data_IF_690742929062
#
_entry.id   IF_690742929062
#
_cell.length_a   1.000
_cell.length_b   1.000
_cell.length_c   1.000
_cell.angle_alpha   90.00
_cell.angle_beta   90.00
_cell.angle_gamma   90.00
#
_symmetry.space_group_name_H-M   'P 1'
#
loop_
_entity.id
_entity.type
_entity.pdbx_description
1 polymer ?
#
# COMPACT_ATOMS: atom_id res chain seq x y z
N UNK A 1 -63.53 46.59 -22.11
CA UNK A 1 -63.65 45.63 -21.07
C UNK A 1 -62.15 44.69 -20.89
N UNK A 2 -61.48 44.68 -20.25
CA UNK A 2 -60.56 43.68 -20.54
C UNK A 2 -61.06 42.35 -20.00
N UNK A 3 -61.38 41.14 -20.88
CA UNK A 3 -61.42 39.88 -20.39
C UNK A 3 -60.58 39.95 -19.40
N UNK A 4 -61.29 39.49 -18.00
CA UNK A 4 -59.87 38.64 -17.18
C UNK A 4 -59.90 37.30 -17.73
N UNK A 5 -58.38 37.24 -18.27
CA UNK A 5 -58.12 35.85 -18.27
C UNK A 5 -58.28 34.99 -17.10
N UNK A 6 -59.35 34.12 -16.72
CA UNK A 6 -59.43 32.54 -16.04
C UNK A 6 -58.28 32.08 -15.90
N UNK A 7 -57.69 32.48 -14.65
CA UNK A 7 -55.97 32.29 -14.30
C UNK A 7 -56.05 30.73 -13.59
N UNK A 8 -56.59 29.89 -14.10
CA UNK A 8 -56.84 28.29 -13.41
C UNK A 8 -56.14 27.61 -13.60
N UNK A 9 -54.98 27.14 -13.20
CA UNK A 9 -54.38 25.80 -13.39
C UNK A 9 -54.88 24.47 -14.10
N UNK A 10 -54.82 24.57 -15.25
CA UNK A 10 -54.87 22.60 -15.54
C UNK A 10 -54.37 21.66 -14.82
N UNK A 11 -54.59 20.38 -14.27
CA UNK A 11 -54.59 19.61 -13.48
C UNK A 11 -53.09 19.03 -14.17
N UNK A 12 -52.39 19.13 -15.52
CA UNK A 12 -51.71 19.00 -16.29
C UNK A 12 -49.99 20.44 -15.92
N UNK A 13 -50.87 21.22 -15.62
CA UNK A 13 -49.88 22.69 -15.78
C UNK A 13 -49.36 22.20 -14.09
N UNK A 14 -50.67 22.29 -13.51
CA UNK A 14 -50.15 22.07 -11.52
C UNK A 14 -49.17 21.12 -11.40
N UNK A 15 -49.47 19.96 -12.07
CA UNK A 15 -48.37 19.08 -11.83
C UNK A 15 -46.66 19.48 -12.21
N UNK A 16 -47.28 19.87 -13.14
CA UNK A 16 -45.48 20.51 -13.74
C UNK A 16 -45.05 21.39 -13.30
N UNK A 17 -46.01 22.80 -12.64
CA UNK A 17 -45.52 23.26 -11.57
C UNK A 17 -45.12 22.68 -10.34
N UNK A 18 -45.66 21.78 -9.34
CA UNK A 18 -45.20 20.92 -8.86
C UNK A 18 -44.22 20.04 -8.89
N UNK A 19 -43.99 19.41 -10.25
CA UNK A 19 -42.76 18.87 -10.42
C UNK A 19 -41.42 19.85 -10.06
N UNK A 20 -41.63 21.02 -10.62
CA UNK A 20 -40.29 22.40 -10.58
C UNK A 20 -39.93 22.49 -9.62
N UNK A 21 -41.12 22.56 -8.94
CA UNK A 21 -40.97 23.45 -7.46
C UNK A 21 -40.01 22.65 -6.80
N UNK A 22 -40.14 21.38 -6.38
CA UNK A 22 -40.29 20.07 -5.84
C UNK A 22 -38.37 20.20 -6.09
N UNK A 23 -38.27 19.98 -7.63
CA UNK A 23 -36.63 19.88 -8.40
C UNK A 23 -36.14 21.14 -7.34
N UNK A 24 -37.06 22.06 -6.97
CA UNK A 24 -36.08 23.42 -6.92
C UNK A 24 -35.19 23.69 -5.43
N UNK A 25 -36.17 22.84 -4.08
CA UNK A 25 -36.45 22.60 -3.30
C UNK A 25 -35.00 21.96 -2.89
N UNK A 26 -35.20 20.78 -3.59
CA UNK A 26 -34.49 19.75 -3.20
C UNK A 26 -33.29 19.90 -3.84
N UNK A 27 -32.72 20.71 -4.95
CA UNK A 27 -31.75 20.81 -5.42
C UNK A 27 -31.07 22.14 -4.37
N UNK A 28 -31.78 22.76 -3.56
CA UNK A 28 -31.74 24.37 -2.84
C UNK A 28 -30.94 22.85 -1.50
N UNK A 29 -31.52 21.75 -1.07
CA UNK A 29 -31.36 21.61 -0.16
C UNK A 29 -29.86 20.39 -0.34
N UNK A 30 -30.14 20.00 -1.26
CA UNK A 30 -28.54 19.59 -1.50
C UNK A 30 -27.73 20.52 -1.86
N UNK A 31 -27.37 21.03 -2.14
CA UNK A 31 -26.37 22.34 -2.39
C UNK A 31 -25.68 22.75 -0.94
N UNK A 32 -27.17 22.96 0.18
CA UNK A 32 -26.48 23.30 1.49
C UNK A 32 -26.03 22.25 2.32
N UNK A 33 -26.43 20.72 2.36
CA UNK A 33 -25.78 20.14 2.45
C UNK A 33 -24.10 19.42 2.31
N UNK A 34 -24.05 19.48 1.00
CA UNK A 34 -22.50 19.57 0.46
C UNK A 34 -21.97 20.92 0.74
N UNK A 35 -21.96 21.90 0.94
CA UNK A 35 -21.69 23.25 1.20
C UNK A 35 -21.19 22.61 2.85
N UNK A 36 -22.08 22.58 3.54
CA UNK A 36 -22.21 22.15 5.13
C UNK A 36 -20.71 21.16 4.82
N UNK A 37 -21.09 19.74 4.35
CA UNK A 37 -19.90 18.39 4.63
C UNK A 37 -18.70 19.05 4.46
N UNK A 38 -18.38 20.02 3.14
CA UNK A 38 -17.23 20.64 2.96
C UNK A 38 -16.93 21.36 3.80
N UNK A 39 -17.24 21.95 4.28
CA UNK A 39 -16.77 23.18 5.84
C UNK A 39 -16.52 22.26 6.78
N UNK A 40 -17.48 21.30 7.32
CA UNK A 40 -16.70 20.21 8.29
C UNK A 40 -15.85 19.46 8.02
N UNK A 41 -15.50 19.22 7.09
CA UNK A 41 -14.00 18.50 6.41
C UNK A 41 -13.22 19.29 6.86
N UNK A 42 -13.02 20.65 6.07
CA UNK A 42 -12.17 21.68 6.32
C UNK A 42 -11.80 22.07 8.21
N UNK A 43 -12.67 22.61 8.72
CA UNK A 43 -12.76 22.83 10.37
C UNK A 43 -11.96 21.57 10.83
N UNK A 44 -12.81 20.43 10.61
CA UNK A 44 -12.08 19.00 11.01
C UNK A 44 -10.79 18.97 11.35
N UNK A 45 -10.13 19.46 9.98
CA UNK A 45 -8.61 18.88 9.36
C UNK A 45 -7.95 20.82 10.53
N UNK A 46 -8.26 21.61 10.28
CA UNK A 46 -7.72 22.39 11.19
C UNK A 46 -8.02 22.95 12.57
N UNK A 47 -8.65 22.34 13.08
CA UNK A 47 -8.60 21.24 14.45
C UNK A 47 -7.51 20.44 14.75
N UNK A 48 -7.66 19.44 13.92
CA UNK A 48 -6.43 18.14 14.03
C UNK A 48 -5.11 19.36 13.89
N UNK A 49 -4.92 20.09 13.16
CA UNK A 49 -4.14 21.25 12.91
C UNK A 49 -3.51 21.69 14.06
N UNK A 50 -4.73 22.78 14.58
CA UNK A 50 -4.25 23.46 15.39
C UNK A 50 -3.94 23.10 16.47
N UNK A 51 -4.82 21.73 16.71
CA UNK A 51 -4.50 20.61 18.06
C UNK A 51 -2.60 20.43 18.14
N UNK A 52 -2.32 19.75 17.28
CA UNK A 52 -1.09 18.82 16.72
C UNK A 52 0.04 20.12 16.81
N UNK A 53 -0.16 21.57 16.71
CA UNK A 53 0.55 22.86 16.75
C UNK A 53 1.50 22.74 18.53
N UNK A 54 0.72 22.05 19.05
CA UNK A 54 0.84 22.61 20.64
C UNK A 54 1.88 21.43 21.21
N UNK A 55 2.10 20.03 20.33
CA UNK A 55 3.24 19.31 20.40
C UNK A 55 3.19 18.95 21.58
N UNK A 56 2.01 18.18 22.38
CA UNK A 56 1.74 17.69 23.14
C UNK A 56 2.36 16.37 23.33
N UNK A 57 2.76 16.05 25.07
CA UNK A 57 3.67 15.34 25.14
C UNK A 57 2.71 14.24 25.40
N UNK A 58 2.87 12.52 24.94
CA UNK A 58 2.27 11.27 25.38
C UNK A 58 2.79 10.65 26.80
N UNK A 59 3.71 11.70 27.39
CA UNK A 59 4.07 11.33 28.93
C UNK A 59 2.78 11.33 29.61
N UNK A 60 2.55 10.24 30.35
CA UNK A 60 1.92 10.26 31.74
C UNK A 60 0.21 10.62 30.70
N UNK A 61 -0.06 10.09 29.39
CA UNK A 61 -1.48 9.99 29.14
C UNK A 61 -1.82 11.96 28.99
N UNK A 62 -0.91 12.97 29.01
CA UNK A 62 -0.99 14.36 29.16
C UNK A 62 -1.90 14.99 27.92
N UNK A 63 -1.07 14.54 26.72
CA UNK A 63 -2.20 14.81 25.18
C UNK A 63 -3.65 14.33 25.58
N UNK A 64 -3.80 12.80 25.80
CA UNK A 64 -4.88 11.96 26.38
C UNK A 64 -6.17 13.21 27.45
N UNK A 65 -5.40 14.22 28.19
CA UNK A 65 -6.01 14.60 29.40
C UNK A 65 -6.17 15.81 28.90
N UNK A 66 -5.65 16.68 28.10
CA UNK A 66 -6.35 17.71 27.45
C UNK A 66 -7.35 17.37 26.66
N UNK A 67 -7.04 16.48 25.17
CA UNK A 67 -8.52 16.36 24.95
C UNK A 67 -9.26 16.37 25.35
N UNK A 68 -9.68 15.60 26.82
CA UNK A 68 -10.71 15.43 27.33
C UNK A 68 -11.00 16.47 28.14
N UNK A 69 -10.38 17.29 28.38
CA UNK A 69 -10.44 18.45 29.09
C UNK A 69 -11.60 19.46 27.77
N UNK A 70 -10.81 19.67 26.68
CA UNK A 70 -10.92 20.32 25.48
C UNK A 70 -12.94 19.94 25.15
N UNK A 71 -13.06 18.63 25.11
CA UNK A 71 -14.34 17.57 24.76
C UNK A 71 -15.29 18.11 25.96
N UNK A 72 -14.65 18.16 27.26
CA UNK A 72 -15.95 18.68 27.75
C UNK A 72 -15.99 20.07 28.02
N UNK A 73 -15.36 21.28 27.74
CA UNK A 73 -15.34 22.89 28.21
C UNK A 73 -16.45 23.31 26.36
N UNK A 74 -15.52 22.31 25.01
CA UNK A 74 -16.40 22.58 23.75
C UNK A 74 -17.75 21.88 23.74
N UNK A 75 -18.05 20.88 24.15
CA UNK A 75 -19.09 19.91 24.33
C UNK A 75 -19.06 19.08 22.82
N UNK A 76 -17.68 18.74 22.26
CA UNK A 76 -17.69 18.23 21.07
C UNK A 76 -16.84 16.58 21.66
N UNK A 77 -17.51 15.25 21.18
CA UNK A 77 -17.39 14.13 21.41
C UNK A 77 -15.90 14.26 21.47
N UNK A 78 -14.80 13.28 22.48
CA UNK A 78 -13.42 13.44 22.52
C UNK A 78 -13.38 12.43 21.16
N UNK A 79 -13.72 11.81 21.04
CA UNK A 79 -13.37 10.68 19.73
C UNK A 79 -13.31 11.66 18.36
N UNK A 80 -14.44 13.09 18.47
CA UNK A 80 -13.98 13.85 17.17
C UNK A 80 -12.74 14.29 16.80
N UNK A 81 -12.55 15.31 18.26
CA UNK A 81 -11.00 16.05 18.40
C UNK A 81 -9.80 14.70 18.21
N UNK A 82 -10.12 13.57 18.69
CA UNK A 82 -8.77 12.62 18.80
C UNK A 82 -8.76 12.14 16.89
N UNK A 83 -10.18 11.85 16.53
CA UNK A 83 -10.12 11.85 14.69
C UNK A 83 -9.87 13.31 14.03
N UNK A 84 -10.15 14.00 14.59
CA UNK A 84 -9.28 15.73 13.87
C UNK A 84 -7.78 15.50 13.93
N UNK A 85 -7.01 15.29 15.16
CA UNK A 85 -5.87 14.85 15.11
C UNK A 85 -4.99 13.59 14.28
N UNK A 86 -5.38 12.54 14.34
CA UNK A 86 -5.50 11.59 13.21
C UNK A 86 -5.46 12.55 11.53
N UNK A 87 -6.35 12.79 11.62
CA UNK A 87 -6.75 13.51 10.33
C UNK A 87 -5.90 14.38 9.44
N UNK A 88 -5.23 15.33 10.72
CA UNK A 88 -4.32 16.28 10.10
C UNK A 88 -3.09 15.27 10.08
N UNK A 89 -2.47 14.10 10.54
CA UNK A 89 -1.79 13.37 10.95
C UNK A 89 -1.68 12.53 9.57
N UNK A 90 -2.63 12.17 9.28
CA UNK A 90 -2.92 11.17 8.00
C UNK A 90 -2.62 12.03 6.71
N UNK A 91 -3.36 13.50 6.63
CA UNK A 91 -3.57 14.28 5.55
C UNK A 91 -3.07 15.62 5.59
N UNK A 92 -1.44 15.84 5.62
CA UNK A 92 -0.61 17.02 5.71
C UNK A 92 -1.30 18.24 5.15
N UNK A 93 -2.05 17.77 4.12
CA UNK A 93 -2.81 19.03 3.24
C UNK A 93 -4.68 19.19 3.47
N UNK A 94 -5.04 19.89 3.61
CA UNK A 94 -6.64 20.24 3.45
C UNK A 94 -6.94 18.84 2.35
N UNK A 95 -7.97 17.83 2.43
CA UNK A 95 -8.25 17.07 1.37
C UNK A 95 -9.05 17.87 0.52
N UNK A 96 -9.00 17.73 -1.35
CA UNK A 96 -9.57 18.21 -1.89
C UNK A 96 -10.34 16.88 -2.61
N UNK A 97 -11.30 15.95 -2.25
CA UNK A 97 -11.70 15.16 -2.31
C UNK A 97 -13.37 15.64 -2.89
N UNK A 98 -13.24 15.21 -4.51
CA UNK A 98 -14.69 15.47 -4.27
C UNK A 98 -16.02 14.40 -4.06
N UNK A 99 -16.87 15.28 -3.40
CA UNK A 99 -18.29 14.26 -2.77
C UNK A 99 -18.03 13.52 -1.30
N UNK A 100 -16.01 13.43 -0.47
CA UNK A 100 -16.20 13.19 0.22
C UNK A 100 -16.65 14.15 1.72
N UNK A 101 -17.14 13.51 2.61
CA UNK A 101 -17.48 14.15 4.02
C UNK A 101 -16.81 13.85 5.33
N UNK A 102 -17.32 13.82 6.00
CA UNK A 102 -16.23 14.05 7.33
C UNK A 102 -16.53 12.62 7.90
N UNK A 103 -17.86 12.08 7.52
CA UNK A 103 -17.93 10.41 7.51
C UNK A 103 -17.16 9.38 7.22
N UNK A 104 -16.95 9.90 5.97
CA UNK A 104 -16.03 9.09 5.09
C UNK A 104 -14.56 8.95 5.59
N UNK A 105 -13.84 10.14 5.57
CA UNK A 105 -12.87 10.32 5.98
C UNK A 105 -12.06 9.62 8.13
N UNK A 106 -13.41 9.95 8.66
CA UNK A 106 -13.23 8.83 9.85
C UNK A 106 -13.07 7.45 9.88
N UNK A 107 -13.51 6.76 8.47
CA UNK A 107 -13.37 5.30 8.44
C UNK A 107 -11.53 5.34 7.29
N UNK A 108 -11.21 6.19 6.95
CA UNK A 108 -9.81 6.21 6.33
C UNK A 108 -8.96 6.73 7.03
N UNK A 109 -8.92 7.50 7.79
CA UNK A 109 -7.36 8.01 8.50
C UNK A 109 -6.91 6.93 9.47
N UNK A 110 -7.86 5.90 10.21
CA UNK A 110 -7.43 4.65 10.54
C UNK A 110 -6.84 3.79 9.75
N UNK A 111 -6.55 3.88 8.39
CA UNK A 111 -5.97 3.09 7.21
C UNK A 111 -4.17 3.47 7.22
N UNK A 112 -3.77 2.16 7.53
CA UNK A 112 -1.75 2.61 7.42
C UNK A 112 -1.76 2.61 6.10
N UNK A 113 -2.21 2.37 5.26
CA UNK A 113 -1.41 2.34 3.74
C UNK A 113 -2.29 3.21 3.28
N UNK A 114 -1.40 4.58 2.23
CA UNK A 114 -1.68 5.40 1.72
C UNK A 114 -1.94 4.90 0.42
N UNK A 115 -1.81 4.30 -0.44
CA UNK A 115 -2.62 3.29 -1.39
C UNK A 115 -3.87 2.84 -1.41
N UNK A 116 -4.19 2.15 -0.13
CA UNK A 116 -4.93 1.62 -0.07
C UNK A 116 -6.45 3.12 0.23
N UNK A 117 -6.05 3.86 0.86
CA UNK A 117 -6.76 4.72 1.39
C UNK A 117 -6.99 5.92 -0.02
N UNK A 118 -5.93 5.94 -0.90
CA UNK A 118 -5.89 6.85 -1.62
C UNK A 118 -6.98 6.58 -2.75
N UNK A 119 -7.27 4.86 -2.86
CA UNK A 119 -7.86 4.07 -3.99
C UNK A 119 -9.25 4.07 -3.31
N UNK A 120 -9.67 3.78 -2.02
CA UNK A 120 -10.44 4.00 -1.55
C UNK A 120 -11.67 5.41 -1.57
N UNK A 121 -11.02 6.32 -1.85
CA UNK A 121 -11.21 7.87 -1.95
C UNK A 121 -11.65 7.99 -3.25
N UNK A 122 -11.15 7.59 -4.60
CA UNK A 122 -11.37 7.78 -5.90
C UNK A 122 -12.48 6.78 -5.66
N UNK A 123 -12.58 5.82 -5.29
CA UNK A 123 -13.78 4.85 -5.51
C UNK A 123 -14.94 5.93 -4.76
N UNK A 124 -15.06 6.21 -3.94
CA UNK A 124 -16.17 7.09 -3.21
C UNK A 124 -16.48 8.28 -4.21
N UNK A 125 -15.46 8.99 -4.57
CA UNK A 125 -15.60 10.04 -5.65
C UNK A 125 -16.13 9.50 -6.62
N UNK A 126 -15.71 8.57 -7.64
CA UNK A 126 -15.79 8.04 -8.54
C UNK A 126 -18.06 7.36 -8.73
N UNK A 127 -17.87 6.67 -7.58
CA UNK A 127 -19.24 6.14 -7.69
C UNK A 127 -20.31 6.58 -6.24
N UNK A 128 -19.54 7.55 -5.69
CA UNK A 128 -20.55 8.95 -4.75
C UNK A 128 -21.12 7.81 -3.83
N UNK A 129 -20.20 6.91 -3.36
CA UNK A 129 -20.72 6.17 -2.65
C UNK A 129 -21.22 6.66 -0.99
N UNK A 130 -21.53 6.26 0.05
CA UNK A 130 -22.45 6.67 1.23
C UNK A 130 -20.82 5.96 1.95
N UNK A 131 -21.68 6.39 3.60
CA UNK A 131 -20.46 5.78 4.30
C UNK A 131 -20.63 4.35 4.68
N UNK A 132 -21.52 3.94 4.83
CA UNK A 132 -22.11 2.73 4.56
C UNK A 132 -21.60 1.84 3.22
N UNK A 133 -21.91 2.43 2.56
CA UNK A 133 -21.11 1.49 0.92
C UNK A 133 -19.48 1.10 1.44
N UNK A 134 -19.23 2.12 1.53
CA UNK A 134 -17.91 2.47 1.82
C UNK A 134 -17.14 1.35 2.90
N UNK A 135 -17.53 1.22 4.03
CA UNK A 135 -17.09 0.11 5.32
C UNK A 135 -17.42 -1.03 4.73
N UNK A 136 -18.73 -1.15 3.60
CA UNK A 136 -18.88 -3.01 3.15
C UNK A 136 -17.62 -2.84 2.17
N UNK A 137 -17.46 -2.20 1.51
CA UNK A 137 -15.94 -2.31 0.27
C UNK A 137 -14.57 -2.54 1.17
N UNK A 138 -14.72 -1.98 2.22
CA UNK A 138 -13.49 -1.71 3.09
C UNK A 138 -13.21 -3.26 3.81
N UNK A 139 -14.94 -3.25 4.59
CA UNK A 139 -14.63 -5.38 5.16
C UNK A 139 -14.65 -6.16 4.03
N UNK A 140 -15.01 -6.20 2.73
CA UNK A 140 -15.02 -7.02 1.62
C UNK A 140 -13.26 -6.94 1.07
N UNK A 141 -12.53 -6.29 1.75
CA UNK A 141 -10.90 -6.07 1.07
C UNK A 141 -11.29 -5.76 -0.15
N UNK A 142 -11.62 -5.23 -0.77
CA UNK A 142 -12.00 -4.68 -2.05
C UNK A 142 -10.71 -3.92 -2.43
N UNK A 143 -10.19 -3.71 -1.88
CA UNK A 143 -8.80 -2.87 -2.78
C UNK A 143 -7.98 -4.06 -2.70
N UNK A 144 -7.82 -5.21 -1.89
CA UNK A 144 -6.81 -6.22 -2.35
C UNK A 144 -7.35 -7.39 -3.28
N UNK A 145 -9.07 -7.74 -3.32
CA UNK A 145 -9.77 -7.96 -4.72
C UNK A 145 -9.25 -7.17 -5.94
N UNK A 146 -9.75 -5.94 -5.62
CA UNK A 146 -9.57 -4.92 -7.09
C UNK A 146 -7.98 -4.75 -7.46
N UNK A 147 -7.11 -5.27 -6.29
CA UNK A 147 -5.60 -4.95 -6.71
C UNK A 147 -5.31 -5.89 -8.07
N UNK A 148 -6.30 -6.81 -8.65
CA UNK A 148 -6.59 -7.08 -10.22
C UNK A 148 -8.04 -6.97 -10.86
N UNK A 149 -7.77 -6.46 -12.13
CA UNK A 149 -6.44 -6.45 -12.88
C UNK A 149 -5.97 -5.28 -13.89
N UNK A 150 -5.07 -4.99 -13.76
CA UNK A 150 -4.06 -3.55 -14.89
C UNK A 150 -3.01 -4.32 -15.02
N UNK A 151 -2.15 -5.42 -14.35
CA UNK A 151 -1.01 -5.62 -14.25
C UNK A 151 -0.23 -7.48 -14.10
N UNK A 152 -0.84 -8.30 -14.93
CA UNK A 152 -0.84 -9.11 -14.94
C UNK A 152 0.70 -9.52 -15.67
N UNK A 153 1.52 -8.30 -15.98
CA UNK A 153 2.75 -8.78 -16.45
C UNK A 153 3.65 -7.84 -15.07
N UNK A 154 3.17 -7.43 -14.13
CA UNK A 154 3.98 -7.02 -13.16
C UNK A 154 4.43 -7.93 -11.58
N UNK A 155 3.10 -8.76 -11.33
CA UNK A 155 3.30 -9.48 -9.79
C UNK A 155 4.01 -10.55 -10.44
N UNK A 156 5.84 -9.95 -9.87
CA UNK A 156 6.13 -11.19 -9.53
C UNK A 156 8.14 -10.70 -9.41
N UNK A 157 8.34 -8.87 -9.13
CA UNK A 157 9.62 -8.18 -8.93
C UNK A 157 9.37 -8.06 -7.66
N UNK A 158 11.01 -8.78 -7.58
CA UNK A 158 11.29 -8.35 -5.83
C UNK A 158 11.93 -7.08 -5.65
N UNK A 159 11.77 -6.83 -4.59
CA UNK A 159 12.48 -5.51 -4.59
C UNK A 159 13.90 -5.88 -4.60
N UNK A 160 14.87 -5.30 -5.52
CA UNK A 160 16.31 -5.64 -5.54
C UNK A 160 16.73 -4.95 -4.52
N UNK A 161 17.60 -5.30 -3.33
CA UNK A 161 18.79 -4.53 -2.72
C UNK A 161 19.37 -3.48 -3.05
N UNK A 162 19.53 -2.26 -3.12
CA UNK A 162 20.34 -1.24 -3.40
C UNK A 162 21.10 -1.25 -2.11
N UNK A 163 21.47 -1.40 -1.17
CA UNK A 163 22.62 -0.96 -0.28
C UNK A 163 23.46 -1.90 -0.16
N UNK A 164 24.97 -2.29 -0.53
CA UNK A 164 25.82 -2.29 -0.52
C UNK A 164 26.45 -3.51 1.26
N UNK A 165 25.44 -3.66 2.01
CA UNK A 165 25.83 -4.05 3.39
C UNK A 165 25.81 -5.74 2.97
N UNK A 166 26.88 -6.07 3.92
CA UNK A 166 27.07 -8.05 4.10
C UNK A 166 26.91 -8.46 2.62
N UNK A 167 27.71 -7.57 1.56
CA UNK A 167 28.18 -8.49 0.16
C UNK A 167 29.03 -8.84 -0.11
N UNK A 168 29.36 -10.25 -0.20
CA UNK A 168 30.41 -11.28 -0.34
C UNK A 168 30.72 -11.47 -1.87
N UNK A 169 31.64 -12.02 -2.73
CA UNK A 169 32.01 -12.35 -4.01
C UNK A 169 31.93 -14.30 -3.05
N UNK A 170 31.27 -14.82 -3.87
CA UNK A 170 31.41 -16.69 -3.60
C UNK A 170 31.49 -16.80 -4.96
N UNK A 171 32.40 -18.42 -5.01
CA UNK A 171 32.19 -19.15 -5.76
C UNK A 171 30.84 -20.44 -5.46
N UNK A 172 30.19 -21.25 -6.48
CA UNK A 172 29.76 -21.89 -6.09
C UNK A 172 30.24 -23.54 -6.48
N UNK A 173 30.38 -23.73 -5.51
CA UNK A 173 30.48 -25.00 -5.11
C UNK A 173 29.75 -26.19 -5.70
N UNK A 174 28.32 -25.99 -5.42
CA UNK A 174 27.36 -26.80 -5.81
C UNK A 174 25.88 -25.99 -5.43
N UNK A 175 25.07 -26.46 -6.07
CA UNK A 175 23.18 -26.39 -5.83
C UNK A 175 23.12 -27.63 -5.09
N UNK A 176 22.18 -27.27 -4.34
CA UNK A 176 21.83 -28.46 -3.30
C UNK A 176 20.30 -28.89 -3.51
N UNK A 177 19.42 -27.55 -4.15
CA UNK A 177 17.88 -27.50 -4.78
C UNK A 177 17.50 -26.65 -5.88
N UNK A 178 16.63 -26.10 -5.65
CA UNK A 178 15.74 -25.51 -6.18
C UNK A 178 15.91 -23.84 -6.44
N UNK A 179 16.21 -23.99 -4.52
CA UNK A 179 16.21 -22.71 -3.87
C UNK A 179 17.73 -22.58 -2.90
N UNK A 180 18.35 -23.28 -2.59
CA UNK A 180 19.48 -23.65 -2.13
C UNK A 180 20.83 -23.96 -2.82
N UNK A 181 21.66 -22.91 -2.36
CA UNK A 181 23.44 -23.12 -2.99
C UNK A 181 23.71 -23.28 -1.79
N UNK A 182 25.39 -24.22 -1.62
CA UNK A 182 26.67 -24.20 -1.25
C UNK A 182 27.42 -23.12 -1.80
N UNK A 183 27.99 -22.61 -1.19
CA UNK A 183 28.93 -21.23 -1.72
C UNK A 183 29.93 -21.23 -0.90
N UNK A 184 30.90 -21.01 -1.26
CA UNK A 184 32.69 -20.70 -1.17
C UNK A 184 33.19 -18.99 -1.02
N UNK A 185 32.25 -18.61 0.28
CA UNK A 185 32.43 -17.04 0.11
C UNK A 185 33.18 -16.74 0.57
N UNK A 186 34.23 -15.42 -0.34
CA UNK A 186 35.24 -14.35 0.37
C UNK A 186 35.26 -13.65 1.66
N UNK A 187 35.77 -13.67 2.19
CA UNK A 187 36.10 -12.45 3.14
C UNK A 187 36.71 -11.90 2.89
N UNK A 188 37.84 -11.21 2.02
CA UNK A 188 38.95 -10.85 2.56
C UNK A 188 40.24 -11.77 2.61
N UNK A 189 40.97 -11.49 2.45
CA UNK A 189 42.52 -11.86 3.50
C UNK A 189 42.65 -13.22 3.08
N UNK A 190 42.52 -13.53 2.03
CA UNK A 190 42.67 -15.07 1.40
C UNK A 190 41.66 -16.02 2.83
N UNK A 191 40.55 -15.37 3.67
CA UNK A 191 40.16 -16.38 4.37
C UNK A 191 38.99 -16.32 3.64
N UNK A 192 38.53 -17.69 3.05
CA UNK A 192 37.19 -18.76 2.84
C UNK A 192 36.29 -18.87 3.96
N UNK A 193 34.78 -19.10 3.74
CA UNK A 193 34.10 -19.67 4.38
C UNK A 193 33.00 -20.42 3.96
N UNK A 194 32.77 -21.76 3.66
CA UNK A 194 31.77 -22.33 2.99
C UNK A 194 30.60 -21.92 3.77
N UNK A 195 29.17 -21.69 2.96
CA UNK A 195 28.16 -21.43 3.80
C UNK A 195 27.12 -21.87 2.57
N UNK A 196 26.10 -22.62 3.43
CA UNK A 196 24.53 -22.36 2.82
C UNK A 196 24.06 -21.44 2.78
N UNK A 197 23.42 -21.22 1.40
CA UNK A 197 22.32 -20.02 1.59
C UNK A 197 21.54 -20.28 0.87
N UNK A 198 20.09 -19.62 1.18
CA UNK A 198 18.88 -19.71 0.87
C UNK A 198 18.53 -18.96 0.21
N UNK A 199 18.16 -19.12 -0.98
CA UNK A 199 17.29 -17.97 -2.03
C UNK A 199 16.19 -16.84 -1.26
N UNK A 200 16.46 -15.67 -0.77
CA UNK A 200 15.56 -15.13 -0.33
C UNK A 200 14.19 -15.07 -0.74
N UNK A 201 12.89 -14.71 -0.11
CA UNK A 201 12.12 -13.89 -0.82
C UNK A 201 11.27 -15.53 -1.93
N UNK A 202 11.80 -16.96 -2.13
CA UNK A 202 11.52 -17.58 -3.25
C UNK A 202 11.04 -18.77 -2.50
N UNK A 203 10.18 -19.66 -2.80
CA UNK A 203 10.19 -21.17 -2.40
C UNK A 203 10.58 -21.69 -3.44
N UNK A 204 10.99 -22.98 -3.78
CA UNK A 204 11.51 -23.59 -4.80
C UNK A 204 10.41 -24.73 -4.51
N UNK A 205 9.82 -25.55 -5.47
CA UNK A 205 8.92 -27.03 -5.42
C UNK A 205 10.00 -27.90 -4.69
N UNK A 206 9.84 -29.11 -4.10
CA UNK A 206 10.42 -30.01 -3.73
C UNK A 206 11.24 -31.04 -4.77
N UNK A 207 12.65 -31.20 -4.15
CA UNK A 207 13.33 -31.50 -5.35
C UNK A 207 12.81 -33.29 -6.12
N UNK A 208 11.82 -33.79 -4.99
CA UNK A 208 11.51 -34.81 -5.81
C UNK A 208 10.48 -34.87 -6.86
N UNK A 209 9.81 -33.40 -7.15
CA UNK A 209 8.61 -33.37 -7.59
C UNK A 209 9.39 -33.09 -9.36
N UNK A 210 8.77 -33.13 -10.36
CA UNK A 210 9.35 -32.53 -12.03
C UNK A 210 9.09 -30.81 -11.76
N UNK A 211 8.94 -30.21 -11.54
CA UNK A 211 9.00 -29.03 -11.53
C UNK A 211 9.81 -28.29 -9.91
N UNK A 212 10.36 -29.42 -9.20
CA UNK A 212 11.66 -29.21 -8.50
C UNK A 212 13.01 -29.68 -8.95
N UNK A 213 12.72 -30.54 -9.67
CA UNK A 213 13.87 -30.88 -10.76
C UNK A 213 14.13 -30.12 -11.72
N UNK A 214 13.12 -29.40 -12.10
CA UNK A 214 13.28 -28.58 -13.19
C UNK A 214 14.01 -27.53 -12.94
N UNK A 215 13.75 -26.55 -11.38
CA UNK A 215 14.36 -25.70 -10.65
C UNK A 215 15.84 -25.97 -11.04
N UNK A 216 16.22 -27.07 -10.35
CA UNK A 216 17.16 -27.55 -9.77
C UNK A 216 18.32 -27.43 -11.18
N UNK A 217 17.78 -28.02 -12.01
CA UNK A 217 18.45 -28.22 -13.50
C UNK A 217 18.93 -26.78 -14.27
N UNK A 218 17.91 -25.79 -13.88
CA UNK A 218 18.21 -24.52 -14.41
C UNK A 218 19.11 -23.78 -13.42
N UNK A 219 18.83 -23.67 -12.45
CA UNK A 219 19.79 -23.28 -11.27
C UNK A 219 21.19 -23.79 -11.89
N UNK A 220 21.84 -25.09 -11.73
CA UNK A 220 22.86 -25.51 -11.94
C UNK A 220 23.25 -25.40 -12.91
N UNK A 221 22.48 -24.93 -14.31
CA UNK A 221 23.25 -25.06 -15.77
C UNK A 221 23.49 -23.38 -15.97
N UNK A 222 22.61 -22.42 -14.94
CA UNK A 222 22.49 -21.04 -14.91
C UNK A 222 23.95 -20.71 -14.24
N UNK A 223 24.26 -21.17 -13.18
CA UNK A 223 25.25 -21.28 -12.55
C UNK A 223 26.95 -21.73 -12.66
N UNK A 224 26.58 -22.78 -13.83
CA UNK A 224 27.68 -23.54 -14.41
C UNK A 224 28.46 -22.38 -15.06
N UNK A 225 27.47 -21.55 -15.91
CA UNK A 225 28.37 -20.66 -16.62
C UNK A 225 29.37 -19.38 -16.14
N UNK A 226 28.99 -19.44 -14.52
CA UNK A 226 29.70 -17.74 -13.79
C UNK A 226 30.60 -18.40 -13.14
N UNK A 227 32.09 -17.59 -13.58
CA UNK A 227 33.21 -17.65 -12.75
C UNK A 227 32.54 -17.29 -10.73
N UNK A 228 31.89 -16.55 -10.52
CA UNK A 228 31.35 -16.19 -9.30
C UNK A 228 30.07 -15.44 -9.34
N UNK A 229 29.80 -15.71 -8.12
CA UNK A 229 28.59 -14.69 -7.75
C UNK A 229 28.29 -13.53 -6.66
N UNK A 230 27.58 -12.77 -6.61
CA UNK A 230 27.50 -12.20 -5.77
C UNK A 230 26.84 -12.54 -4.74
N UNK A 231 26.67 -12.64 -3.46
CA UNK A 231 25.44 -12.47 -2.15
C UNK A 231 25.23 -11.29 -1.57
N UNK A 232 24.49 -10.94 -1.25
CA UNK A 232 23.83 -10.05 0.10
C UNK A 232 23.10 -10.90 0.67
N UNK A 233 23.63 -11.54 2.35
CA UNK A 233 22.53 -11.77 3.36
C UNK A 233 22.13 -11.23 4.27
N UNK A 234 21.01 -11.60 4.55
CA UNK A 234 20.15 -11.07 5.13
C UNK A 234 20.33 -11.84 6.91
N UNK A 235 19.10 -12.33 7.32
CA UNK A 235 19.20 -12.97 8.62
C UNK A 235 18.89 -14.99 8.11
N UNK A 236 19.24 -15.36 9.15
CA UNK A 236 19.26 -16.86 9.69
C UNK A 236 17.70 -17.21 9.82
N UNK A 237 17.58 -17.94 9.16
CA UNK A 237 16.16 -18.87 9.19
C UNK A 237 16.28 -19.97 10.29
N UNK A 238 15.05 -20.62 10.29
CA UNK A 238 14.96 -21.44 11.68
C UNK A 238 15.65 -22.69 11.66
N UNK A 239 16.64 -23.22 10.45
CA UNK A 239 17.32 -24.09 10.10
C UNK A 239 19.17 -23.37 10.56
N UNK A 240 19.42 -22.25 10.59
CA UNK A 240 20.55 -22.15 10.85
C UNK A 240 20.97 -21.44 9.21
N UNK A 241 20.23 -21.95 8.61
CA UNK A 241 20.64 -21.56 7.14
C UNK A 241 20.91 -19.59 7.13
N UNK A 242 21.32 -19.08 5.94
CA UNK A 242 21.69 -17.15 5.54
C UNK A 242 20.82 -17.36 4.95
N UNK A 243 19.69 -16.62 4.68
CA UNK A 243 18.90 -16.51 3.83
C UNK A 243 19.67 -15.17 2.94
N UNK A 244 19.75 -15.22 1.60
CA UNK A 244 20.32 -14.18 0.85
C UNK A 244 20.01 -14.13 -0.59
N UNK A 245 20.13 -12.68 -1.05
CA UNK A 245 20.45 -12.40 -2.54
C UNK A 245 21.18 -12.52 -3.56
N UNK A 246 21.06 -12.96 -4.42
CA UNK A 246 22.41 -13.34 -4.95
C UNK A 246 22.24 -13.42 -6.61
N UNK A 247 23.47 -12.31 -7.36
CA UNK A 247 23.45 -11.62 -8.04
C UNK A 247 24.75 -12.21 -8.96
N UNK A 248 24.97 -12.13 -10.38
CA UNK A 248 25.91 -12.65 -11.51
C UNK A 248 25.60 -11.64 -12.19
N UNK A 249 27.11 -12.18 -13.34
CA UNK A 249 27.08 -11.45 -14.53
C UNK A 249 28.36 -12.42 -15.59
N UNK A 250 27.87 -12.16 -16.79
CA UNK A 250 28.56 -12.89 -17.62
C UNK A 250 29.94 -11.61 -18.00
N UNK A 251 29.73 -11.01 -17.58
CA UNK A 251 30.41 -9.12 -18.09
C UNK A 251 31.34 -8.57 -16.96
N UNK A 252 30.42 -8.06 -16.25
CA UNK A 252 31.05 -7.66 -15.47
C UNK A 252 32.21 -8.71 -14.28
N UNK A 253 33.39 -7.81 -13.81
CA UNK A 253 34.23 -8.53 -13.14
C UNK A 253 34.04 -7.90 -11.55
N UNK A 254 33.83 -6.52 -11.20
CA UNK A 254 33.51 -5.84 -10.09
C UNK A 254 32.77 -6.11 -9.27
N UNK A 255 33.01 -6.43 -8.22
CA UNK A 255 32.14 -7.01 -6.79
C UNK A 255 30.72 -5.76 -6.72
N UNK A 256 31.04 -4.52 -6.63
CA UNK A 256 29.82 -3.56 -6.30
C UNK A 256 28.83 -3.03 -8.03
N UNK A 257 29.44 -2.95 -8.90
CA UNK A 257 29.10 -2.93 -10.28
C UNK A 257 28.35 -4.65 -10.62
N UNK A 258 28.59 -5.61 -10.53
CA UNK A 258 27.34 -6.83 -10.45
C UNK A 258 26.28 -6.52 -9.38
N UNK A 259 26.82 -6.06 -8.36
CA UNK A 259 25.62 -5.78 -6.90
C UNK A 259 24.85 -4.69 -7.34
N UNK A 260 24.94 -3.64 -8.14
CA UNK A 260 23.82 -2.50 -8.74
C UNK A 260 23.35 -3.36 -10.30
N UNK A 261 23.75 -4.06 -11.05
CA UNK A 261 24.21 -3.80 -12.09
C UNK A 261 23.75 -5.26 -12.84
N UNK A 262 23.82 -6.30 -12.33
CA UNK A 262 24.38 -7.94 -12.75
C UNK A 262 22.68 -8.65 -12.41
N UNK A 263 23.03 -9.58 -13.07
CA UNK A 263 21.58 -10.09 -13.24
C UNK A 263 20.84 -10.72 -11.56
N UNK A 264 19.74 -10.60 -11.24
CA UNK A 264 19.55 -10.93 -10.12
C UNK A 264 18.59 -12.36 -10.35
N UNK A 265 19.70 -13.21 -9.74
CA UNK A 265 19.21 -14.58 -9.76
C UNK A 265 17.54 -14.93 -9.19
N UNK A 266 17.50 -14.01 -8.25
CA UNK A 266 15.80 -14.61 -7.43
C UNK A 266 14.97 -14.02 -7.93
N UNK A 267 14.94 -12.87 -8.63
CA UNK A 267 14.07 -13.08 -9.58
C UNK A 267 13.89 -13.56 -10.83
N UNK A 268 15.07 -13.79 -11.69
CA UNK A 268 15.02 -14.66 -12.63
C UNK A 268 13.94 -15.97 -12.58
N UNK A 269 14.58 -16.57 -11.43
CA UNK A 269 14.16 -17.70 -11.04
C UNK A 269 12.39 -17.90 -11.14
N UNK A 270 11.79 -16.78 -10.80
CA UNK A 270 10.38 -16.05 -10.36
C UNK A 270 9.83 -15.82 -12.01
N UNK A 271 10.72 -14.74 -13.20
CA UNK A 271 10.31 -14.72 -14.35
C UNK A 271 9.99 -15.93 -14.98
N UNK A 272 11.06 -17.20 -14.83
CA UNK A 272 10.81 -18.21 -15.23
C UNK A 272 10.20 -18.82 -15.46
N UNK A 273 9.32 -18.80 -14.17
CA UNK A 273 7.97 -19.92 -13.28
C UNK A 273 8.14 -20.91 -12.48
N UNK A 274 9.85 -20.86 -12.30
CA UNK A 274 10.92 -22.16 -11.45
C UNK A 274 10.00 -22.07 -10.10
N UNK A 275 9.56 -20.81 -9.65
CA UNK A 275 10.13 -21.19 -8.22
C UNK A 275 8.35 -19.88 -7.62
N UNK A 276 7.83 -20.00 -6.54
CA UNK A 276 6.60 -18.93 -6.24
C UNK A 276 7.20 -18.15 -5.17
N UNK A 277 6.64 -17.14 -4.68
CA UNK A 277 7.34 -16.18 -3.69
C UNK A 277 6.57 -16.06 -2.51
N UNK A 278 7.78 -16.01 -1.46
CA UNK A 278 7.09 -15.92 -0.30
C UNK A 278 6.42 -14.80 0.22
#
# INVERSE_FOLDING_TARGET
MVKKKNNILTASRYSKLLADVRKLIEGGRQRAAEALSQELVNTYWLVGQRIEQEGLTDRAHYGQAVLQDLSNVLDVPLRTLQQSVAFFKAYKTTPRGRNLKWAHYRELVGMRSVAERRWYEEQVSMHKLTRDQLLVLIKKGAYQENLLPLDQKKIKQLKRPIKPSYVYKAMVERVVDGDTLLLRMDLGFQVFKEQRIRLAQINAPEIDTEEGRKAYEYLRNRLAEVDFVIVKTHMIDIYGRFLGDVFYSHKLKHRDNVFLNGEYLNQELIDEGLVSVL
#
